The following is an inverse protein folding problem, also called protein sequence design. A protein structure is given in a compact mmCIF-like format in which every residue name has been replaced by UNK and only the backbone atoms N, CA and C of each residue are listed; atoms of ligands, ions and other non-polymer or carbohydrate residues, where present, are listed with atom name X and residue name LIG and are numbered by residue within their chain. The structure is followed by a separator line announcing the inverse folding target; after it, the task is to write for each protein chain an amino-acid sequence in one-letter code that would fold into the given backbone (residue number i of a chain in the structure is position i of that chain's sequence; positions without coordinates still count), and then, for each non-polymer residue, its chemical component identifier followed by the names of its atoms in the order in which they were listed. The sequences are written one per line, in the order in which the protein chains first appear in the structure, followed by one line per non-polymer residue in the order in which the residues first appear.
data_IF_904830110904
#
_entry.id   IF_904830110904
#
_cell.length_a   1.000
_cell.length_b   1.000
_cell.length_c   1.000
_cell.angle_alpha   90.00
_cell.angle_beta   90.00
_cell.angle_gamma   90.00
#
_symmetry.space_group_name_H-M   'P 1'
#
loop_
_entity.id
_entity.type
_entity.pdbx_description
1 polymer ?
#
# COMPACT_ATOMS: atom_id res chain seq x y z
N UNK A 1 17.60 0.57 -64.58
CA UNK A 1 17.09 0.38 -63.70
C UNK A 1 17.61 0.95 -62.52
N UNK A 2 16.90 2.69 -62.15
CA UNK A 2 17.90 3.53 -61.38
C UNK A 2 17.94 3.18 -60.44
N UNK A 3 18.83 3.68 -59.95
CA UNK A 3 19.97 3.56 -58.39
C UNK A 3 19.02 4.19 -57.55
N UNK A 4 18.35 5.51 -58.13
CA UNK A 4 17.78 6.43 -57.24
C UNK A 4 16.52 6.05 -56.55
N UNK A 5 15.81 5.41 -57.65
CA UNK A 5 14.54 4.63 -56.74
C UNK A 5 14.90 3.03 -56.25
N UNK A 6 16.01 2.70 -55.67
CA UNK A 6 16.43 1.71 -54.55
C UNK A 6 16.10 2.19 -53.29
N UNK A 7 17.39 3.68 -53.74
CA UNK A 7 17.42 4.14 -52.14
C UNK A 7 16.12 4.48 -51.89
N UNK A 8 15.39 5.08 -52.55
CA UNK A 8 13.88 5.18 -51.77
C UNK A 8 13.24 4.25 -51.11
N UNK A 9 13.25 2.81 -51.57
CA UNK A 9 12.45 1.92 -51.46
C UNK A 9 13.51 1.62 -50.16
N UNK A 10 14.88 1.35 -49.43
CA UNK A 10 15.61 1.20 -48.73
C UNK A 10 15.34 2.04 -46.98
N UNK A 11 15.13 3.47 -47.90
CA UNK A 11 14.75 4.17 -46.66
C UNK A 11 13.36 4.14 -45.99
N UNK A 12 12.50 4.42 -47.02
CA UNK A 12 10.98 3.85 -46.84
C UNK A 12 10.67 2.63 -45.95
N UNK A 13 11.32 1.92 -46.09
CA UNK A 13 11.62 0.33 -45.16
C UNK A 13 12.23 0.69 -44.42
N UNK A 14 13.11 1.15 -44.10
CA UNK A 14 13.76 1.52 -42.88
C UNK A 14 13.02 1.96 -42.02
N UNK A 15 12.28 3.49 -42.49
CA UNK A 15 11.46 4.27 -41.97
C UNK A 15 9.95 4.17 -41.24
N UNK A 16 9.55 2.62 -42.06
CA UNK A 16 8.22 2.53 -41.79
C UNK A 16 8.81 0.82 -40.44
N UNK A 17 9.77 0.54 -40.88
CA UNK A 17 10.16 -0.57 -40.23
C UNK A 17 10.64 -0.19 -38.62
N UNK A 18 10.97 0.89 -38.36
CA UNK A 18 11.50 1.69 -36.93
C UNK A 18 10.00 2.16 -36.70
N UNK A 19 9.10 2.83 -37.08
CA UNK A 19 7.73 3.74 -36.76
C UNK A 19 7.12 2.60 -36.28
N UNK A 20 7.49 0.90 -36.72
CA UNK A 20 6.47 -0.40 -36.37
C UNK A 20 7.17 -0.95 -34.98
N UNK A 21 8.43 -0.75 -34.80
CA UNK A 21 9.30 -1.23 -33.84
C UNK A 21 9.00 -0.63 -32.90
N UNK A 22 9.20 0.63 -32.82
CA UNK A 22 8.62 1.71 -31.83
C UNK A 22 7.62 1.75 -31.36
N UNK A 23 5.90 1.61 -32.71
CA UNK A 23 5.07 1.62 -31.99
C UNK A 23 4.81 0.34 -31.06
N UNK A 24 5.44 -0.84 -31.40
CA UNK A 24 5.46 -1.96 -30.88
C UNK A 24 6.02 -2.19 -29.81
N UNK A 25 7.30 -1.27 -29.54
CA UNK A 25 7.76 -1.17 -27.97
C UNK A 25 7.38 -0.59 -27.45
N UNK A 26 6.40 0.60 -27.43
CA UNK A 26 5.73 2.27 -26.55
C UNK A 26 4.50 0.95 -26.11
N UNK A 27 3.81 -0.07 -27.08
CA UNK A 27 2.54 -0.73 -26.68
C UNK A 27 3.28 -1.75 -25.64
N UNK A 28 4.26 -2.61 -25.66
CA UNK A 28 4.93 -3.46 -24.67
C UNK A 28 4.99 -2.87 -23.88
N UNK A 29 5.76 -1.91 -23.05
CA UNK A 29 6.34 -1.29 -22.28
C UNK A 29 4.43 -0.44 -21.56
N UNK A 30 4.18 -0.07 -22.06
CA UNK A 30 2.89 0.68 -22.15
C UNK A 30 1.66 -0.75 -21.22
N UNK A 31 2.14 -2.01 -21.44
CA UNK A 31 1.60 -3.29 -20.93
C UNK A 31 1.78 -3.58 -19.56
N UNK A 32 3.17 -3.16 -19.45
CA UNK A 32 3.88 -3.65 -18.09
C UNK A 32 4.15 -2.46 -17.42
N UNK A 33 3.86 -1.42 -17.43
CA UNK A 33 3.66 -0.01 -16.43
C UNK A 33 2.20 0.66 -16.69
N UNK A 34 1.80 0.85 -15.02
CA UNK A 34 0.60 1.65 -14.96
C UNK A 34 1.30 3.25 -15.30
N UNK A 35 0.09 3.45 -16.12
CA UNK A 35 0.51 4.69 -16.16
C UNK A 35 0.08 5.67 -14.70
N UNK A 36 0.55 6.60 -15.42
CA UNK A 36 1.11 7.84 -13.95
C UNK A 36 -0.59 8.45 -13.70
N UNK A 37 -0.67 8.21 -12.20
CA UNK A 37 -1.87 8.38 -11.68
C UNK A 37 -2.17 9.16 -10.54
N UNK A 38 -2.88 9.93 -9.64
CA UNK A 38 -3.37 10.34 -8.30
C UNK A 38 -4.83 10.27 -8.32
N UNK A 39 -5.33 9.71 -7.59
CA UNK A 39 -6.48 9.66 -7.42
C UNK A 39 -6.88 10.42 -5.91
N UNK A 40 -7.54 11.57 -5.08
CA UNK A 40 -7.77 11.83 -3.79
C UNK A 40 -8.98 11.19 -3.68
N UNK A 41 -8.93 11.17 -2.31
CA UNK A 41 -10.40 10.84 -1.47
C UNK A 41 -10.31 11.33 -0.13
N UNK A 42 -11.22 11.58 0.28
CA UNK A 42 -11.10 12.34 1.44
C UNK A 42 -12.58 11.64 2.22
N UNK A 43 -12.48 11.92 3.61
CA UNK A 43 -13.84 11.72 5.06
C UNK A 43 -13.80 13.05 5.35
N UNK A 44 -15.15 13.03 6.17
CA UNK A 44 -16.10 11.64 6.47
C UNK A 44 -17.05 11.21 5.79
N UNK A 45 -17.26 9.83 5.22
CA UNK A 45 -17.94 9.36 4.53
C UNK A 45 -17.94 9.32 2.97
N UNK A 46 -16.54 9.73 3.25
CA UNK A 46 -15.86 10.00 1.29
C UNK A 46 -15.41 8.62 0.48
N UNK A 47 -15.29 7.66 1.76
CA UNK A 47 -14.87 6.02 0.53
C UNK A 47 -13.38 5.64 0.47
N UNK A 48 -12.70 6.47 1.38
CA UNK A 48 -11.25 6.48 2.24
C UNK A 48 -11.08 4.79 2.13
N UNK A 49 -11.89 4.25 3.21
CA UNK A 49 -11.51 2.86 3.85
C UNK A 49 -12.32 1.86 2.45
N UNK A 50 -13.14 2.26 1.63
CA UNK A 50 -13.28 1.21 0.56
C UNK A 50 -12.10 1.52 -0.54
N UNK A 51 -11.69 2.92 -0.93
CA UNK A 51 -10.18 2.60 -1.88
C UNK A 51 -9.16 1.84 -1.30
N UNK A 52 -8.94 2.42 -0.04
CA UNK A 52 -7.82 1.36 0.50
C UNK A 52 -8.16 -0.41 0.00
N UNK A 53 -9.46 -0.58 0.67
CA UNK A 53 -9.88 -2.25 0.40
C UNK A 53 -9.92 -2.71 -1.20
N UNK A 54 -9.90 -1.13 -1.85
CA UNK A 54 -9.83 -1.84 -3.44
C UNK A 54 -8.56 -2.44 -3.34
N UNK A 55 -7.47 -1.34 -3.22
CA UNK A 55 -6.19 -1.57 -3.67
C UNK A 55 -5.22 -2.58 -3.31
N UNK A 56 -5.59 -2.91 -1.36
CA UNK A 56 -5.11 -4.39 -0.88
C UNK A 56 -5.89 -5.39 -1.63
N UNK A 57 -7.11 -5.55 -2.41
CA UNK A 57 -7.82 -6.32 -3.40
C UNK A 57 -6.97 -6.67 -3.70
N UNK A 58 -6.44 -5.47 -4.76
CA UNK A 58 -5.73 -5.85 -5.86
C UNK A 58 -4.22 -6.36 -5.80
N UNK A 59 -3.78 -6.53 -4.43
CA UNK A 59 -2.20 -6.67 -4.49
C UNK A 59 -2.22 -8.04 -4.58
N UNK A 60 -0.71 -8.43 -5.29
CA UNK A 60 -0.06 -9.68 -5.61
C UNK A 60 1.28 -10.23 -5.58
N UNK A 61 2.09 -9.02 -4.51
CA UNK A 61 2.96 -9.78 -4.23
C UNK A 61 3.78 -9.45 -2.49
N UNK A 62 3.13 -7.91 -1.99
CA UNK A 62 3.57 -7.60 -0.44
C UNK A 62 2.71 -6.18 -0.89
N UNK A 63 2.74 -5.98 0.37
CA UNK A 63 1.74 -4.99 1.17
C UNK A 63 2.84 -4.39 2.43
N UNK A 64 3.20 -2.59 1.98
CA UNK A 64 4.14 -2.37 2.91
C UNK A 64 3.55 -1.47 3.97
N UNK A 65 2.95 -1.30 5.56
CA UNK A 65 2.65 -0.42 5.89
C UNK A 65 3.24 0.04 7.03
N UNK A 66 3.26 1.78 7.01
CA UNK A 66 3.88 2.00 8.27
C UNK A 66 2.41 2.71 8.54
N UNK A 67 1.73 2.71 10.18
CA UNK A 67 0.63 3.61 10.40
C UNK A 67 0.76 4.22 11.75
N UNK A 68 0.24 4.89 12.09
CA UNK A 68 0.26 5.94 13.35
C UNK A 68 -0.76 5.38 14.19
N UNK A 69 -2.10 5.17 13.63
CA UNK A 69 -2.92 4.40 14.14
C UNK A 69 -4.11 3.00 13.38
N UNK A 70 -3.77 2.38 13.68
CA UNK A 70 -4.36 1.10 13.32
C UNK A 70 -5.82 0.41 14.02
N UNK A 71 -7.00 0.93 13.57
CA UNK A 71 -8.14 0.40 14.37
C UNK A 71 -9.51 0.03 13.31
N UNK A 72 -8.87 0.10 12.36
CA UNK A 72 -10.06 -0.29 11.00
C UNK A 72 -10.38 -1.82 10.68
N UNK A 73 -11.49 -2.61 11.81
CA UNK A 73 -11.59 -3.66 10.92
C UNK A 73 -11.48 -4.28 9.35
N UNK A 74 -12.79 -3.34 8.32
CA UNK A 74 -12.30 -3.32 7.01
C UNK A 74 -11.17 -3.97 6.75
N UNK A 75 -10.56 -2.91 6.87
CA UNK A 75 -8.88 -3.12 6.61
C UNK A 75 -7.92 -3.97 6.74
N UNK A 76 -8.27 -4.08 8.45
CA UNK A 76 -7.41 -5.71 8.64
C UNK A 76 -7.92 -6.54 8.04
N UNK A 77 -9.80 -7.25 7.90
CA UNK A 77 -10.15 -8.17 7.18
C UNK A 77 -9.31 -8.62 5.67
N UNK A 78 -9.37 -7.06 5.16
CA UNK A 78 -8.71 -6.92 3.12
C UNK A 78 -7.13 -7.54 3.45
N UNK A 79 -6.45 -7.50 4.43
CA UNK A 79 -5.12 -7.58 4.77
C UNK A 79 -4.89 -9.41 5.28
N UNK A 80 -5.84 -9.66 5.77
CA UNK A 80 -6.06 -11.28 6.47
C UNK A 80 -6.31 -12.25 4.92
N UNK A 81 -7.14 -11.22 4.29
CA UNK A 81 -7.61 -12.06 2.91
C UNK A 81 -6.21 -11.59 1.64
N UNK A 82 -5.67 -10.29 1.71
CA UNK A 82 -4.37 -10.55 0.87
C UNK A 82 -3.55 -11.84 1.24
N UNK A 83 -3.35 -11.35 2.37
CA UNK A 83 -2.25 -12.76 3.26
C UNK A 83 -2.69 -14.20 2.83
N UNK A 84 -3.87 -14.49 2.87
CA UNK A 84 -4.76 -15.43 2.38
C UNK A 84 -4.16 -16.30 1.10
N UNK A 85 -4.43 -15.37 0.19
CA UNK A 85 -3.95 -15.26 -1.46
C UNK A 85 -2.87 -15.63 -1.53
N UNK A 86 -1.32 -15.41 -0.72
CA UNK A 86 -0.19 -15.77 -0.84
C UNK A 86 0.73 -14.36 -0.62
N UNK A 87 0.18 -12.79 -0.74
CA UNK A 87 0.92 -11.40 -0.39
C UNK A 87 1.87 -11.64 0.98
N UNK A 88 2.93 -10.78 0.91
CA UNK A 88 3.37 -10.95 1.47
C UNK A 88 2.87 -9.13 2.53
N UNK A 89 2.53 -9.45 3.84
CA UNK A 89 2.08 -8.43 4.32
C UNK A 89 2.76 -8.03 5.61
N UNK A 90 3.52 -6.85 5.65
CA UNK A 90 4.32 -6.47 6.44
C UNK A 90 4.23 -4.81 7.19
N UNK A 91 3.33 -4.58 8.44
CA UNK A 91 3.01 -4.12 9.45
C UNK A 91 3.70 -3.46 10.16
N UNK A 92 4.18 -1.99 10.31
CA UNK A 92 5.06 -1.37 11.57
C UNK A 92 4.08 -0.11 11.88
N UNK A 93 3.78 -0.33 13.31
CA UNK A 93 2.72 0.47 13.89
C UNK A 93 3.66 1.40 14.64
N UNK A 94 3.08 2.44 15.75
CA UNK A 94 3.61 3.42 16.41
C UNK A 94 3.40 2.74 17.63
N UNK A 95 4.45 3.04 18.64
CA UNK A 95 4.24 2.16 19.84
C UNK A 95 3.19 2.73 20.64
N UNK A 96 2.42 3.51 20.53
CA UNK A 96 0.93 4.10 21.05
C UNK A 96 0.26 3.05 20.95
N UNK A 97 0.33 2.02 19.90
CA UNK A 97 -0.82 0.61 19.23
C UNK A 97 -0.89 -0.13 20.62
N UNK A 98 0.19 -0.36 20.88
CA UNK A 98 0.50 -1.31 22.34
C UNK A 98 -0.29 -1.02 23.36
N UNK A 99 -0.48 0.10 23.76
CA UNK A 99 -1.27 0.52 24.87
C UNK A 99 -2.26 0.96 25.09
N UNK A 100 -2.99 1.61 23.51
CA UNK A 100 -4.27 2.19 23.22
C UNK A 100 -5.59 1.16 23.44
N UNK A 101 -6.51 1.20 23.93
CA UNK A 101 -7.32 -0.25 24.21
C UNK A 101 -7.97 -0.21 23.04
N UNK A 102 -8.20 0.32 21.70
CA UNK A 102 -8.84 0.28 20.92
C UNK A 102 -7.96 -0.14 19.59
N UNK A 103 -6.61 -0.50 19.87
CA UNK A 103 -5.40 -0.72 18.54
C UNK A 103 -6.25 -2.54 18.25
N UNK A 104 -6.43 -2.48 16.79
CA UNK A 104 -6.47 -3.64 16.44
C UNK A 104 -5.12 -4.68 16.36
N UNK A 105 -4.26 -4.54 17.29
CA UNK A 105 -2.81 -5.10 17.36
C UNK A 105 -2.69 -6.61 17.96
N UNK A 106 -3.80 -6.86 18.92
CA UNK A 106 -3.78 -8.15 19.14
C UNK A 106 -4.69 -9.07 18.53
N UNK A 107 -5.80 -8.25 17.73
CA UNK A 107 -6.40 -9.07 16.77
C UNK A 107 -5.82 -9.43 15.48
N UNK A 108 -4.93 -8.39 14.96
CA UNK A 108 -4.19 -8.55 13.55
C UNK A 108 -2.91 -9.66 13.93
N UNK A 109 -2.45 -9.88 15.81
CA UNK A 109 -1.79 -11.13 15.71
C UNK A 109 -2.13 -11.96 16.18
N UNK A 110 -3.41 -12.48 16.39
CA UNK A 110 -4.40 -13.84 16.41
C UNK A 110 -4.65 -14.52 15.18
N UNK A 111 -4.63 -13.45 14.20
CA UNK A 111 -4.50 -13.46 13.05
C UNK A 111 -3.43 -13.87 11.39
N UNK A 112 -2.40 -13.88 12.57
CA UNK A 112 -1.34 -14.28 12.15
C UNK A 112 -0.22 -13.09 11.25
N UNK A 113 -0.93 -11.90 11.17
CA UNK A 113 -0.05 -10.60 10.62
C UNK A 113 0.57 -10.51 12.21
N UNK A 114 1.95 -10.27 11.97
CA UNK A 114 3.11 -9.72 12.65
C UNK A 114 3.30 -8.77 12.89
N UNK A 115 2.71 -7.02 13.27
CA UNK A 115 3.57 -6.08 13.06
C UNK A 115 4.74 -5.91 13.71
N UNK A 116 5.54 -5.21 13.36
CA UNK A 116 6.44 -4.83 14.50
C UNK A 116 6.43 -3.14 14.99
N UNK A 117 6.95 -2.52 15.95
CA UNK A 117 6.09 -1.60 16.83
C UNK A 117 7.74 -0.58 16.05
N UNK A 118 7.84 0.27 16.01
CA UNK A 118 8.42 1.66 16.29
C UNK A 118 8.53 2.28 17.75
N UNK A 119 9.55 2.49 18.08
CA UNK A 119 9.74 2.86 19.24
C UNK A 119 11.14 3.60 19.64
N UNK A 120 11.44 3.97 18.28
CA UNK A 120 12.75 5.17 18.53
C UNK A 120 12.41 6.13 18.31
N UNK A 121 11.21 6.24 17.33
CA UNK A 121 10.92 7.88 17.05
C UNK A 121 9.52 8.29 18.01
N UNK A 122 9.49 9.53 18.40
CA UNK A 122 9.03 9.80 19.18
C UNK A 122 7.16 10.01 19.18
N UNK A 123 7.13 9.87 17.89
CA UNK A 123 5.93 9.69 17.01
C UNK A 123 6.06 8.91 15.72
N UNK A 124 5.81 8.06 15.57
CA UNK A 124 5.73 7.46 14.29
C UNK A 124 4.66 7.84 13.59
N UNK A 125 4.32 8.84 13.17
CA UNK A 125 3.10 9.96 13.01
C UNK A 125 2.90 9.31 11.03
N UNK A 126 3.08 8.63 10.47
CA UNK A 126 3.01 7.68 9.22
C UNK A 126 1.90 7.57 8.61
N UNK A 127 0.69 7.42 8.02
CA UNK A 127 0.38 6.66 7.20
C UNK A 127 0.55 6.52 5.82
N UNK A 128 0.74 5.35 5.89
CA UNK A 128 1.39 5.04 4.72
C UNK A 128 1.10 3.85 4.11
N UNK A 129 0.95 3.33 3.10
CA UNK A 129 0.64 1.54 2.03
C UNK A 129 1.07 1.64 1.01
N UNK A 130 2.42 0.89 1.14
CA UNK A 130 3.07 0.82 -0.20
C UNK A 130 2.44 -0.69 -0.78
N UNK A 131 1.72 -0.93 -2.32
CA UNK A 131 1.56 -2.39 -2.69
C UNK A 131 2.13 -2.76 -3.86
N UNK A 132 2.85 -3.64 -4.15
CA UNK A 132 3.41 -4.28 -5.07
C UNK A 132 4.60 -3.39 -5.75
N UNK A 133 5.39 -2.83 -4.98
CA UNK A 133 6.14 -1.68 -5.46
C UNK A 133 5.82 -0.61 -6.51
N UNK A 134 3.98 -0.29 -6.60
CA UNK A 134 3.89 0.47 -7.65
C UNK A 134 2.75 1.29 -7.30
N UNK A 135 1.74 1.18 -6.03
CA UNK A 135 0.74 1.91 -5.43
C UNK A 135 1.42 2.13 -4.24
N UNK A 136 1.10 3.53 -4.14
CA UNK A 136 1.13 4.57 -3.04
C UNK A 136 -0.07 5.28 -2.22
N UNK A 137 -0.64 4.20 -1.11
CA UNK A 137 -1.36 5.05 -0.38
C UNK A 137 -1.16 6.17 0.71
N UNK A 138 -1.19 7.27 0.79
CA UNK A 138 -0.57 8.23 1.95
C UNK A 138 -2.09 9.43 1.62
N UNK A 139 -1.75 10.34 2.98
CA UNK A 139 -1.95 11.64 3.26
C UNK A 139 -2.53 11.38 4.45
N UNK A 140 -3.66 12.20 5.12
CA UNK A 140 -3.47 12.41 6.69
C UNK A 140 -4.53 11.49 7.33
N UNK A 141 -5.37 10.49 7.09
CA UNK A 141 -6.38 9.09 6.71
C UNK A 141 -5.35 8.17 7.26
N UNK A 142 -5.76 8.17 9.01
CA UNK A 142 -5.16 6.95 9.58
C UNK A 142 -6.22 6.17 9.34
N UNK A 143 -6.19 4.76 9.30
CA UNK A 143 -6.59 3.34 9.22
C UNK A 143 -7.42 3.14 10.28
N UNK A 144 -8.42 4.07 10.43
CA UNK A 144 -9.24 3.81 11.69
C UNK A 144 -10.34 4.03 11.45
N UNK A 145 -11.50 3.61 12.38
CA UNK A 145 -13.11 4.17 11.87
C UNK A 145 -13.46 5.27 11.97
N UNK A 146 -13.20 5.80 12.68
CA UNK A 146 -12.92 7.22 13.39
C UNK A 146 -12.49 8.09 12.08
N UNK A 147 -11.65 7.35 11.52
CA UNK A 147 -11.42 8.63 10.07
C UNK A 147 -11.91 8.50 8.83
N UNK A 148 -12.74 7.37 8.76
CA UNK A 148 -13.70 7.35 8.34
C UNK A 148 -15.16 7.90 8.25
N UNK A 149 -15.76 7.71 9.35
CA UNK A 149 -16.67 8.15 9.81
C UNK A 149 -17.41 9.98 10.54
N UNK A 150 -16.02 10.24 10.87
CA UNK A 150 -16.19 11.46 11.66
C UNK A 150 -15.00 12.41 11.21
N UNK A 151 -13.92 11.56 10.93
CA UNK A 151 -12.25 13.34 11.20
C UNK A 151 -12.68 13.67 9.32
N UNK A 152 -12.24 15.05 9.14
CA UNK A 152 -11.71 15.51 8.00
C UNK A 152 -10.69 15.31 7.82
N UNK A 153 -10.20 14.45 6.67
CA UNK A 153 -9.28 13.54 6.39
C UNK A 153 -8.88 14.12 4.75
N UNK A 154 -8.01 13.46 4.16
CA UNK A 154 -7.31 13.31 2.68
C UNK A 154 -6.17 11.84 2.88
N UNK A 155 -7.09 11.71 1.68
CA UNK A 155 -6.23 10.00 1.22
C UNK A 155 -6.01 10.18 -0.13
N UNK A 156 -4.45 10.01 -0.52
CA UNK A 156 -4.19 9.84 -2.20
C UNK A 156 -3.57 8.67 -2.50
N UNK A 157 -4.20 8.13 -3.59
CA UNK A 157 -3.91 6.41 -4.45
C UNK A 157 -3.04 7.31 -5.59
N UNK A 158 -1.51 7.27 -6.11
CA UNK A 158 -0.52 7.65 -6.51
C UNK A 158 -0.06 6.16 -6.86
N UNK A 159 -0.35 6.38 -8.35
CA UNK A 159 0.55 4.72 -9.18
C UNK A 159 1.38 5.73 -10.68
N UNK A 160 2.19 4.56 -10.84
CA UNK A 160 2.94 4.96 -11.94
C UNK A 160 4.27 5.55 -11.88
N UNK A 161 4.38 5.84 -10.55
CA UNK A 161 5.60 6.55 -9.89
C UNK A 161 6.84 5.52 -9.41
N UNK A 162 7.40 5.15 -10.40
CA UNK A 162 8.67 4.30 -9.54
C UNK A 162 9.62 5.07 -8.78
N UNK A 163 10.22 5.78 -9.21
CA UNK A 163 11.01 7.05 -8.08
C UNK A 163 10.33 7.08 -7.10
N UNK A 164 9.19 7.38 -6.85
CA UNK A 164 8.56 7.73 -5.62
C UNK A 164 8.54 6.78 -4.66
N UNK A 165 7.74 5.88 -5.66
CA UNK A 165 7.72 4.12 -4.80
C UNK A 165 9.14 3.85 -3.96
N UNK A 166 10.45 4.05 -4.72
CA UNK A 166 11.52 3.52 -4.05
C UNK A 166 11.74 4.42 -3.07
N UNK A 167 11.65 5.48 -2.93
CA UNK A 167 11.37 6.56 -2.08
C UNK A 167 10.82 5.92 -0.40
N UNK A 168 9.41 5.80 -0.67
CA UNK A 168 8.51 5.39 0.44
C UNK A 168 8.86 3.78 0.54
N UNK A 169 9.74 2.59 -0.24
CA UNK A 169 9.80 1.73 0.18
C UNK A 169 11.41 1.63 1.09
N UNK A 170 12.17 2.77 0.47
CA UNK A 170 13.89 2.76 1.55
C UNK A 170 13.11 3.18 2.90
N UNK A 171 12.32 4.55 3.02
CA UNK A 171 11.76 4.73 4.36
C UNK A 171 11.29 3.77 4.88
N UNK A 172 10.45 3.18 4.47
CA UNK A 172 9.65 1.76 5.07
C UNK A 172 11.02 0.95 5.80
N UNK A 173 12.32 0.64 5.02
CA UNK A 173 13.04 -0.84 5.28
C UNK A 173 14.14 0.32 6.60
N UNK A 174 13.92 1.77 6.58
CA UNK A 174 14.29 1.97 7.46
C UNK A 174 14.33 2.08 9.12
N UNK A 175 12.77 2.25 8.67
CA UNK A 175 12.09 1.80 9.85
C UNK A 175 11.94 0.74 10.34
N UNK A 176 11.81 0.06 9.60
CA UNK A 176 11.85 -1.82 9.36
C UNK A 176 13.00 -2.13 10.45
N UNK A 177 14.45 -1.54 9.81
CA UNK A 177 15.45 -2.06 10.84
C UNK A 177 15.85 -1.69 12.26
N UNK A 178 14.66 -0.44 12.75
CA UNK A 178 15.00 -0.59 14.32
C UNK A 178 13.49 -1.23 15.05
N UNK A 179 12.18 -1.00 14.03
CA UNK A 179 11.04 -1.97 14.66
C UNK A 179 11.66 -3.50 15.49
N UNK A 180 10.56 -3.18 16.43
CA UNK A 180 10.77 -5.03 17.61
C UNK A 180 9.68 -5.52 17.20
N UNK A 181 9.00 -6.90 17.57
CA UNK A 181 8.15 -7.64 17.70
C UNK A 181 7.72 -6.15 19.21
N UNK A 182 6.12 -6.20 19.10
CA UNK A 182 5.07 -5.90 20.39
C UNK A 182 5.18 -6.53 21.71
N UNK A 183 5.31 -5.80 22.42
CA UNK A 183 5.34 -6.22 24.10
C UNK A 183 4.20 -6.41 24.96
N UNK A 184 3.25 -6.82 24.68
CA UNK A 184 2.26 -7.27 24.92
C UNK A 184 1.99 -7.51 26.38
N UNK A 185 1.94 -6.60 26.77
CA UNK A 185 1.46 -6.85 29.17
C UNK A 185 0.36 -7.39 28.68
N UNK A 186 0.45 -8.68 29.39
CA UNK A 186 -0.59 -9.99 29.88
C UNK A 186 -2.15 -9.26 30.14
N UNK A 187 -2.36 -8.13 30.67
CA UNK A 187 -3.71 -7.19 30.94
C UNK A 187 -4.56 -6.95 29.38
N UNK A 188 -3.76 -7.32 28.29
CA UNK A 188 -4.46 -7.10 27.11
C UNK A 188 -5.55 -8.62 26.81
N UNK A 189 -5.00 -9.54 27.73
CA UNK A 189 -5.86 -10.73 27.25
C UNK A 189 -7.02 -11.18 28.27
N UNK A 190 -7.40 -10.01 28.42
CA UNK A 190 -8.73 -10.13 29.10
C UNK A 190 -10.15 -9.74 28.79
N UNK A 191 -9.50 -8.80 27.56
CA UNK A 191 -10.42 -8.15 26.41
C UNK A 191 -11.03 -9.07 25.24
N UNK A 192 -10.41 -10.20 24.87
CA UNK A 192 -10.42 -11.00 23.91
C UNK A 192 -11.60 -12.17 24.48
N UNK A 193 -11.67 -12.22 25.56
CA UNK A 193 -12.83 -13.61 26.21
C UNK A 193 -14.25 -12.97 26.38
N UNK A 194 -14.75 -11.48 26.30
CA UNK A 194 -15.46 -10.54 26.42
C UNK A 194 -16.33 -10.86 25.22
N UNK A 195 -15.79 -10.75 24.05
CA UNK A 195 -16.32 -10.43 22.90
C UNK A 195 -16.59 -12.15 22.29
N UNK A 196 -16.05 -13.72 22.99
CA UNK A 196 -16.59 -14.55 22.71
C UNK A 196 -17.74 -15.12 23.68
N UNK A 197 -18.19 -13.98 24.42
CA UNK A 197 -19.46 -14.50 25.36
C UNK A 197 -20.61 -13.06 24.87
N UNK A 198 -20.59 -12.71 23.97
CA UNK A 198 -21.92 -11.90 23.20
C UNK A 198 -22.03 -12.34 21.70
N UNK A 199 -21.54 -13.02 21.11
CA UNK A 199 -21.51 -14.29 19.81
C UNK A 199 -22.01 -15.08 20.06
#
# INVERSE_FOLDING_TARGET
MDWLTMDWLLVATGVTGGLTLDFWLRSLYRRFTTPPSVSPHFSPKGGCTDAVIKEIGAARKEILILAYSFSSKPIAQALIEAKTRGVQVEILLDRSNEQEAYSDLPFLMEQGLAPLIDSQHAIAHNKVMVIDRRTIITGSFNFTHQAEAENAENLLIIKGHPELVSLYCRDFATHKGHCQPPQIKAAAQNHGQQYRKAA
#
